data_IF_263514477571
#
_entry.id   IF_263514477571
#
_cell.length_a   1.000
_cell.length_b   1.000
_cell.length_c   1.000
_cell.angle_alpha   90.00
_cell.angle_beta   90.00
_cell.angle_gamma   90.00
#
_symmetry.space_group_name_H-M   'P 1'
#
loop_
_entity.id
_entity.type
_entity.pdbx_description
1 polymer ?
#
# COMPACT_ATOMS: atom_id res chain seq x y z
N UNK A 1 -13.02 7.55 1.06
CA UNK A 1 -12.03 5.85 1.15
C UNK A 1 -10.69 6.56 1.93
N UNK A 2 -10.19 5.46 2.64
CA UNK A 2 -9.29 5.23 3.54
C UNK A 2 -8.06 4.58 2.75
N UNK A 3 -7.39 5.20 2.20
CA UNK A 3 -6.02 4.51 1.23
C UNK A 3 -4.79 4.22 1.95
N UNK A 4 -4.08 3.64 2.30
CA UNK A 4 -3.09 2.97 2.89
C UNK A 4 -1.54 2.81 2.21
N UNK A 5 -1.00 3.39 2.35
CA UNK A 5 0.32 3.09 1.38
C UNK A 5 1.64 2.11 2.18
N UNK A 6 1.61 0.92 2.15
CA UNK A 6 2.71 0.29 3.01
C UNK A 6 4.44 1.08 2.32
N UNK A 7 5.40 0.52 3.00
CA UNK A 7 6.58 0.76 2.31
C UNK A 7 6.72 -0.33 1.95
N UNK A 8 7.42 -0.31 0.85
CA UNK A 8 7.62 -1.92 -0.10
C UNK A 8 8.78 -2.36 0.57
N UNK A 9 8.61 -3.77 1.34
CA UNK A 9 9.84 -4.78 1.74
C UNK A 9 10.30 -5.70 0.61
N UNK A 10 9.99 -5.97 -0.56
CA UNK A 10 10.48 -6.96 -1.47
C UNK A 10 11.63 -6.69 -1.82
N UNK A 11 12.55 -7.40 -2.01
CA UNK A 11 14.11 -7.00 -2.45
C UNK A 11 14.20 -6.11 -3.59
N UNK A 12 15.37 -5.16 -3.37
CA UNK A 12 15.32 -3.87 -4.19
C UNK A 12 14.12 -3.29 -4.82
N UNK A 13 13.22 -3.16 -4.14
CA UNK A 13 12.25 -2.15 -4.53
C UNK A 13 12.63 -0.68 -3.10
N UNK A 14 12.23 0.11 -4.26
CA UNK A 14 12.75 1.66 -3.84
C UNK A 14 11.75 2.51 -3.92
N UNK A 15 10.72 1.79 -5.07
CA UNK A 15 9.68 3.00 -5.25
C UNK A 15 8.99 3.06 -4.49
N UNK A 16 8.03 3.90 -4.24
CA UNK A 16 6.59 4.18 -3.78
C UNK A 16 5.03 4.13 -4.46
N UNK A 17 4.71 4.04 -3.92
CA UNK A 17 3.57 3.64 -4.98
C UNK A 17 2.79 4.72 -5.01
N UNK A 18 2.42 5.49 -4.26
CA UNK A 18 1.67 7.22 -4.44
C UNK A 18 3.30 8.34 -4.09
N UNK A 19 3.31 9.54 -4.96
CA UNK A 19 3.79 10.37 -4.76
C UNK A 19 3.37 11.23 -4.10
N UNK A 20 3.95 12.43 -3.13
CA UNK A 20 2.85 13.40 -2.33
C UNK A 20 2.64 14.34 -3.26
N UNK A 21 2.43 14.63 -4.48
CA UNK A 21 1.58 15.12 -5.51
C UNK A 21 0.26 14.26 -5.34
N UNK A 22 0.43 13.11 -5.48
CA UNK A 22 -0.55 11.73 -5.92
C UNK A 22 -1.39 12.09 -4.52
N UNK A 23 -0.98 11.98 -3.22
CA UNK A 23 -1.62 11.96 -2.10
C UNK A 23 -2.37 13.44 -1.90
N UNK A 24 -1.77 14.44 -2.25
CA UNK A 24 -2.28 15.75 -2.27
C UNK A 24 -3.90 15.45 -3.10
N UNK A 25 -3.18 15.09 -4.35
CA UNK A 25 -4.81 14.57 -5.32
C UNK A 25 -5.90 14.12 -4.52
N UNK A 26 -5.72 12.79 -3.97
CA UNK A 26 -6.69 12.26 -3.15
C UNK A 26 -6.94 12.78 -1.93
N UNK A 27 -5.89 13.49 -1.19
CA UNK A 27 -7.17 14.30 -0.05
C UNK A 27 -7.51 15.44 -0.82
N UNK A 28 -7.58 15.82 -1.85
CA UNK A 28 -8.18 17.27 -2.42
C UNK A 28 -9.41 16.59 -2.58
N UNK A 29 -10.00 15.11 -3.55
CA UNK A 29 -10.85 14.50 -3.56
C UNK A 29 -11.91 13.55 -2.60
N UNK A 30 -11.16 14.11 -1.48
CA UNK A 30 -11.88 13.71 -0.40
C UNK A 30 -11.83 12.79 0.60
N UNK A 31 -10.47 12.00 -0.28
CA UNK A 31 -9.91 10.64 0.40
C UNK A 31 -8.94 10.83 1.59
N UNK A 32 -9.29 9.78 2.81
CA UNK A 32 -8.34 10.11 3.65
C UNK A 32 -6.70 8.91 3.32
N UNK A 33 -5.50 9.67 3.14
CA UNK A 33 -4.61 8.67 2.76
C UNK A 33 -3.39 8.50 4.19
N UNK A 34 -3.30 7.50 4.56
CA UNK A 34 -2.52 6.95 5.29
C UNK A 34 -0.85 6.33 4.93
N UNK A 35 0.18 7.23 5.55
CA UNK A 35 1.36 6.41 4.41
C UNK A 35 2.41 5.72 5.59
N UNK A 36 3.00 4.91 5.61
CA UNK A 36 3.96 3.92 6.45
C UNK A 36 5.35 4.85 6.92
N UNK A 37 5.40 5.06 8.04
CA UNK A 37 7.25 5.60 8.16
C UNK A 37 7.76 5.57 7.19
N UNK A 38 8.52 6.11 6.52
CA UNK A 38 9.89 6.07 5.97
C UNK A 38 9.09 5.01 4.31
N UNK A 39 8.06 5.32 4.05
CA UNK A 39 7.63 4.49 2.95
C UNK A 39 8.35 5.33 1.29
N UNK A 40 8.45 6.88 1.31
CA UNK A 40 8.78 7.37 0.12
C UNK A 40 10.24 8.13 0.58
N UNK A 41 11.33 7.12 1.39
CA UNK A 41 11.99 7.17 1.61
C UNK A 41 13.40 7.28 0.38
N UNK A 42 13.35 5.98 0.30
CA UNK A 42 14.24 5.42 -1.01
C UNK A 42 14.00 6.09 -2.49
N UNK A 43 12.70 6.52 -2.76
CA UNK A 43 12.32 7.72 -3.31
C UNK A 43 12.62 9.26 -3.56
N UNK A 44 13.00 9.36 -2.57
CA UNK A 44 13.71 11.09 -2.33
C UNK A 44 12.63 11.51 -1.72
N UNK A 45 11.42 10.54 -0.98
CA UNK A 45 10.13 11.94 -0.34
C UNK A 45 10.34 11.17 1.35
N UNK A 46 10.22 12.23 1.47
CA UNK A 46 10.10 12.51 3.14
C UNK A 46 8.95 12.18 3.75
N UNK A 47 8.88 11.73 5.01
CA UNK A 47 7.04 11.86 5.69
C UNK A 47 6.50 13.17 5.89
N UNK A 48 7.51 13.81 5.98
CA UNK A 48 7.21 15.82 6.36
C UNK A 48 6.44 16.08 5.03
N UNK A 49 7.21 15.67 3.76
CA UNK A 49 6.36 15.97 2.50
C UNK A 49 5.00 15.30 2.55
N UNK A 50 4.66 14.24 2.54
CA UNK A 50 3.57 13.59 2.63
C UNK A 50 2.34 14.48 4.02
N UNK A 51 3.12 14.97 4.94
CA UNK A 51 2.50 15.49 5.90
C UNK A 51 1.46 17.00 5.45
N UNK A 52 2.71 17.71 4.90
CA UNK A 52 2.67 18.94 4.30
C UNK A 52 0.73 19.01 3.07
N UNK A 53 1.27 17.86 2.45
CA UNK A 53 0.11 17.27 1.25
C UNK A 53 -1.61 17.50 2.28
N UNK A 54 -1.57 16.81 3.53
CA UNK A 54 -2.49 16.49 4.40
C UNK A 54 -2.66 14.86 4.43
N UNK A 55 -1.49 14.43 3.97
CA UNK A 55 -1.77 12.73 4.28
C UNK A 55 -0.82 12.70 6.17
N UNK A 56 -1.42 11.42 6.30
CA UNK A 56 -0.81 11.22 7.58
C UNK A 56 0.03 9.74 7.74
N UNK A 57 0.70 9.55 8.72
CA UNK A 57 2.24 8.72 9.12
C UNK A 57 1.19 7.81 9.80
N UNK A 58 1.69 6.55 9.76
CA UNK A 58 1.85 5.29 10.78
C UNK A 58 2.76 4.70 10.83
N UNK A 59 3.15 4.18 11.88
CA UNK A 59 4.39 3.72 12.12
C UNK A 59 4.82 2.20 11.26
N UNK A 60 3.94 1.68 11.98
CA UNK A 60 4.21 0.43 10.88
C UNK A 60 3.31 -0.22 10.04
N UNK A 61 3.99 -1.57 8.70
CA UNK A 61 3.04 -1.92 8.16
C UNK A 61 1.54 -2.32 8.57
N UNK A 62 1.40 -3.17 9.28
CA UNK A 62 0.43 -3.67 10.42
C UNK A 62 -0.27 -2.98 11.05
N UNK A 63 -0.13 -1.38 10.76
CA UNK A 63 -1.35 -0.06 11.52
C UNK A 63 -1.51 0.08 9.95
N UNK A 64 -0.81 0.48 8.74
CA UNK A 64 -1.83 0.44 7.61
C UNK A 64 -2.50 -0.44 7.32
N UNK A 65 -2.21 -1.68 7.65
CA UNK A 65 -3.13 -2.67 6.47
C UNK A 65 -4.56 -2.67 7.64
N UNK A 66 -4.33 -2.38 8.58
CA UNK A 66 -5.57 -2.64 9.90
C UNK A 66 -6.06 -1.80 9.53
N UNK A 67 -6.39 -0.36 9.26
CA UNK A 67 -6.89 1.15 8.82
C UNK A 67 -7.27 1.26 7.75
N UNK A 68 -6.52 0.77 6.36
CA UNK A 68 -6.90 1.20 5.42
C UNK A 68 -8.35 0.18 4.78
N UNK A 69 -9.07 0.89 3.73
CA UNK A 69 -10.13 0.40 3.40
C UNK A 69 -9.61 -0.16 1.35
N UNK A 70 -8.63 0.41 1.26
CA UNK A 70 -7.41 0.14 0.08
C UNK A 70 -6.00 0.10 -0.13
N UNK A 71 -5.55 -0.76 -0.10
CA UNK A 71 -4.05 -0.94 -0.24
C UNK A 71 -3.26 -0.39 -1.46
N UNK A 72 -2.50 0.39 -1.54
CA UNK A 72 -2.36 0.37 -3.07
C UNK A 72 -0.45 0.24 -2.92
N UNK A 73 0.33 -0.45 -3.35
CA UNK A 73 1.39 -0.84 -3.70
C UNK A 73 2.35 -0.99 -5.04
N UNK A 74 3.47 -0.81 -5.10
CA UNK A 74 4.33 -1.19 -6.46
C UNK A 74 4.26 -2.65 -6.26
N UNK A 75 4.61 -3.66 -5.88
CA UNK A 75 4.85 -5.04 -5.81
C UNK A 75 3.64 -5.74 -5.12
N UNK A 76 3.27 -6.99 -5.54
CA UNK A 76 2.78 -7.54 -4.77
C UNK A 76 3.21 -7.66 -3.34
N UNK A 77 1.94 -8.37 -2.46
CA UNK A 77 2.52 -8.40 -0.96
C UNK A 77 3.17 -9.79 -0.78
N UNK A 78 3.99 -9.81 -0.03
CA UNK A 78 5.13 -10.96 -0.12
C UNK A 78 4.38 -11.91 1.26
N UNK A 79 5.34 -13.08 1.62
CA UNK A 79 4.86 -14.01 2.82
C UNK A 79 4.56 -13.10 3.99
N UNK A 80 4.91 -12.55 4.64
CA UNK A 80 4.92 -11.74 5.88
C UNK A 80 3.98 -10.51 5.86
N UNK A 81 3.32 -9.67 4.69
CA UNK A 81 2.52 -9.42 4.37
C UNK A 81 0.95 -10.22 4.48
N UNK A 82 1.31 -11.41 4.28
CA UNK A 82 -0.32 -12.11 3.50
C UNK A 82 -1.12 -11.87 4.83
N UNK A 83 -1.02 -12.29 5.81
CA UNK A 83 -1.80 -12.27 7.07
C UNK A 83 -2.26 -10.90 7.43
N UNK A 84 -1.98 -9.97 7.06
CA UNK A 84 -2.27 -8.66 7.11
C UNK A 84 -3.28 -8.11 6.25
N UNK A 85 -3.43 -8.80 5.37
CA UNK A 85 -4.74 -8.20 4.54
C UNK A 85 -6.03 -9.09 4.97
N UNK A 86 -6.63 -8.11 4.84
CA UNK A 86 -8.21 -8.51 5.47
C UNK A 86 -9.21 -8.55 4.48
N UNK A 87 -10.27 -9.42 5.12
CA UNK A 87 -11.54 -9.71 4.24
C UNK A 87 -12.37 -8.37 3.44
N UNK A 88 -12.56 -7.79 2.17
CA UNK A 88 -12.90 -7.28 1.63
C UNK A 88 -11.90 -5.53 1.60
N UNK A 89 -11.03 -5.80 1.87
CA UNK A 89 -9.99 -4.87 1.65
C UNK A 89 -9.90 -4.91 0.24
N UNK A 90 -9.46 -3.73 -0.49
CA UNK A 90 -8.74 -3.63 -1.99
C UNK A 90 -7.65 -3.59 -1.88
N UNK A 91 -6.81 -4.04 -2.89
CA UNK A 91 -5.88 -4.30 -2.65
C UNK A 91 -4.75 -3.85 -4.44
N UNK A 92 -4.86 -2.64 -4.32
CA UNK A 92 -4.11 -2.41 -5.81
C UNK A 92 -3.01 -2.27 -6.06
N UNK A 93 -2.69 -3.09 -7.34
CA UNK A 93 -0.69 -3.25 -7.23
C UNK A 93 -0.62 -4.22 -8.51
N UNK A 94 0.88 -4.33 -8.91
CA UNK A 94 0.97 -4.85 -10.51
C UNK A 94 1.21 -6.32 -9.70
N UNK A 95 0.31 -7.54 -9.64
CA UNK A 95 0.46 -8.58 -9.49
C UNK A 95 0.74 -9.64 -10.48
N UNK A 96 2.12 -10.78 -10.14
CA UNK A 96 2.02 -11.67 -11.11
C UNK A 96 1.57 -13.19 -11.05
N UNK A 97 0.72 -13.00 -10.75
CA UNK A 97 -0.43 -14.87 -9.88
C UNK A 97 0.08 -15.68 -10.57
N UNK A 98 0.39 -15.62 -12.00
CA UNK A 98 0.48 -16.90 -12.82
C UNK A 98 1.89 -17.29 -12.18
N UNK A 99 2.60 -16.58 -11.83
CA UNK A 99 4.32 -17.04 -10.78
C UNK A 99 4.55 -16.93 -9.59
N UNK A 100 2.87 -17.02 -8.87
CA UNK A 100 3.35 -16.94 -7.82
C UNK A 100 1.87 -17.74 -7.14
N UNK A 101 1.89 -19.05 -7.15
CA UNK A 101 0.85 -19.99 -6.66
C UNK A 101 0.32 -19.95 -4.72
N UNK A 102 1.84 -19.29 -3.75
CA UNK A 102 1.42 -19.25 -2.38
C UNK A 102 0.77 -17.66 -2.41
N UNK A 103 1.17 -16.98 -3.13
CA UNK A 103 0.59 -15.32 -3.21
C UNK A 103 -1.15 -15.73 -3.50
N UNK A 104 -1.59 -16.15 -4.65
CA UNK A 104 -2.94 -16.89 -4.88
C UNK A 104 -3.45 -17.02 -4.32
N UNK A 105 -3.05 -17.89 -3.53
CA UNK A 105 -3.58 -18.61 -2.64
C UNK A 105 -4.01 -17.99 -1.35
N UNK A 106 -3.24 -17.45 -0.96
CA UNK A 106 -2.92 -16.44 0.63
C UNK A 106 -4.23 -15.57 0.24
N UNK A 107 -4.37 -14.76 -1.49
CA UNK A 107 -5.10 -13.56 -1.40
C UNK A 107 -6.27 -14.20 -1.25
N UNK A 108 -6.78 -15.56 -1.63
CA UNK A 108 -8.08 -16.14 -1.98
C UNK A 108 -8.30 -16.28 -0.41
N UNK A 109 -8.03 -17.03 0.45
CA UNK A 109 -7.56 -16.93 1.42
C UNK A 109 -8.18 -15.87 2.55
N UNK A 110 -7.76 -14.66 2.24
CA UNK A 110 -8.33 -13.20 2.63
C UNK A 110 -9.49 -12.82 2.62
N UNK A 111 -10.09 -13.20 1.06
CA UNK A 111 -11.29 -12.41 0.94
C UNK A 111 -11.49 -11.46 0.34
N UNK A 112 -9.77 -10.83 0.19
CA UNK A 112 -9.49 -9.60 -0.39
C UNK A 112 -9.90 -9.54 -1.78
N UNK A 113 -10.37 -8.26 -1.95
CA UNK A 113 -10.76 -7.68 -3.69
C UNK A 113 -9.16 -7.26 -4.25
N UNK A 114 -8.76 -7.64 -5.27
CA UNK A 114 -7.98 -7.44 -6.14
C UNK A 114 -7.82 -6.64 -7.18
N UNK A 115 -7.16 -5.48 -7.35
CA UNK A 115 -7.14 -4.46 -8.34
C UNK A 115 -5.50 -4.76 -9.12
N UNK A 116 -5.69 -5.21 -9.79
CA UNK A 116 -3.87 -5.39 -10.65
C UNK A 116 -4.28 -5.13 -12.35
N UNK A 117 -2.83 -4.49 -12.50
CA UNK A 117 -2.43 -3.96 -13.64
C UNK A 117 -1.05 -4.74 -14.13
N UNK A 118 -1.10 -5.37 -15.41
CA UNK A 118 0.27 -5.73 -16.22
C UNK A 118 1.22 -4.97 -16.58
#
# INVERSE_FOLDING_TARGET
MIVGIPKEIKNNENRVSLTPAGAHELVQRGHTVYIQHTAGINSGFSDEEYEKVGARILPTIKDVYAIAEMIIKVKEPIECEYNLVRKDQLVFTYFHFACDKELTEAMMRSGSCLLYTS
#
